data_IF_493615003568
#
_entry.id   IF_493615003568
#
_cell.length_a   1.000
_cell.length_b   1.000
_cell.length_c   1.000
_cell.angle_alpha   90.00
_cell.angle_beta   90.00
_cell.angle_gamma   90.00
#
_symmetry.space_group_name_H-M   'P 1'
#
loop_
_entity.id
_entity.type
_entity.pdbx_description
1 polymer ?
#
# COMPACT_ATOMS: atom_id res chain seq x y z
N UNK A 1 -7.78 -23.25 -2.69
CA UNK A 1 -8.89 -22.29 -1.51
C UNK A 1 -7.29 -21.66 -0.84
N UNK A 2 -7.95 -20.18 -1.39
CA UNK A 2 -7.23 -18.75 -0.24
C UNK A 2 -7.92 -19.51 0.95
N UNK A 3 -6.73 -18.83 2.30
CA UNK A 3 -6.99 -18.98 3.43
C UNK A 3 -6.03 -17.55 4.30
N UNK A 4 -7.36 -16.91 4.59
CA UNK A 4 -6.69 -15.49 4.61
C UNK A 4 -6.94 -15.29 6.64
N UNK A 5 -5.78 -15.43 7.30
CA UNK A 5 -5.88 -15.14 8.64
C UNK A 5 -6.33 -16.18 9.08
N UNK A 6 -6.20 -17.37 8.39
CA UNK A 6 -7.22 -18.70 8.97
C UNK A 6 -8.69 -18.81 8.76
N UNK A 7 -9.03 -17.84 8.24
CA UNK A 7 -10.59 -17.86 7.20
C UNK A 7 -10.26 -18.38 5.95
N UNK A 8 -11.62 -19.57 5.45
CA UNK A 8 -11.30 -19.64 4.26
C UNK A 8 -11.85 -18.62 3.60
N UNK A 9 -11.08 -18.23 2.10
CA UNK A 9 -11.53 -17.17 1.08
C UNK A 9 -11.59 -17.62 -0.13
N UNK A 10 -12.94 -17.17 -0.72
CA UNK A 10 -12.71 -17.12 -2.29
C UNK A 10 -12.37 -15.65 -2.78
N UNK A 11 -11.45 -15.48 -3.68
CA UNK A 11 -10.89 -14.43 -4.48
C UNK A 11 -11.23 -13.25 -4.15
N UNK A 12 -12.94 -12.62 -4.60
CA UNK A 12 -13.06 -11.93 -3.90
C UNK A 12 -13.59 -11.42 -2.84
N UNK A 13 -13.71 -12.37 -1.87
CA UNK A 13 -13.95 -11.65 -0.19
C UNK A 13 -12.26 -11.43 0.64
N UNK A 14 -11.50 -11.67 -0.04
CA UNK A 14 -10.17 -11.83 0.44
C UNK A 14 -9.68 -10.33 0.92
N UNK A 15 -10.07 -9.29 0.56
CA UNK A 15 -10.00 -7.86 1.19
C UNK A 15 -10.32 -7.64 2.55
N UNK A 16 -12.26 -8.23 2.35
CA UNK A 16 -12.90 -8.34 3.30
C UNK A 16 -12.86 -9.14 4.56
N UNK A 17 -12.47 -9.95 4.20
CA UNK A 17 -11.54 -11.11 5.58
C UNK A 17 -10.57 -10.53 5.95
N UNK A 18 -9.82 -10.27 5.41
CA UNK A 18 -8.42 -9.61 5.59
C UNK A 18 -8.67 -8.73 6.61
N UNK A 19 -9.57 -8.01 6.18
CA UNK A 19 -10.11 -6.64 6.99
C UNK A 19 -10.15 -7.60 8.47
N UNK A 20 -11.22 -7.87 8.49
CA UNK A 20 -12.37 -8.59 9.39
C UNK A 20 -11.20 -9.16 10.86
N UNK A 21 -10.80 -10.21 9.66
CA UNK A 21 -9.76 -10.99 10.72
C UNK A 21 -8.33 -10.45 11.37
N UNK A 22 -7.89 -9.27 10.23
CA UNK A 22 -7.12 -8.24 11.00
C UNK A 22 -7.43 -7.52 12.13
N UNK A 23 -9.00 -6.94 12.35
CA UNK A 23 -9.26 -5.99 13.24
C UNK A 23 -9.49 -7.02 14.37
N UNK A 24 -9.70 -8.10 14.46
CA UNK A 24 -10.10 -9.26 15.43
C UNK A 24 -8.51 -9.54 16.37
N UNK A 25 -7.21 -9.44 15.50
CA UNK A 25 -6.06 -10.02 16.30
C UNK A 25 -5.70 -8.51 16.72
N UNK A 26 -6.01 -7.26 16.68
CA UNK A 26 -5.53 -6.07 17.10
C UNK A 26 -6.35 -6.28 18.96
N UNK A 27 -5.22 -5.74 19.48
CA UNK A 27 -5.12 -5.49 20.66
C UNK A 27 -6.15 -4.45 21.19
N UNK A 28 -6.94 -4.51 22.25
CA UNK A 28 -7.49 -3.31 22.80
C UNK A 28 -7.53 -2.41 23.60
N UNK A 29 -5.62 -2.03 23.62
CA UNK A 29 -5.28 -1.06 23.76
C UNK A 29 -5.41 0.22 23.18
N UNK A 30 -4.61 1.57 23.52
CA UNK A 30 -5.39 2.84 23.08
C UNK A 30 -4.45 2.98 21.66
N UNK A 31 -3.63 1.99 21.18
CA UNK A 31 -3.34 2.13 19.50
C UNK A 31 -3.88 1.34 19.25
N UNK A 32 -4.12 0.47 19.34
CA UNK A 32 -5.51 -0.20 18.75
C UNK A 32 -7.15 -0.20 18.39
N UNK A 33 -7.28 0.70 19.64
CA UNK A 33 -8.83 1.72 19.36
C UNK A 33 -8.27 2.31 18.27
N UNK A 34 -7.31 3.37 18.24
CA UNK A 34 -6.93 4.12 17.46
C UNK A 34 -6.81 3.75 16.00
N UNK A 35 -6.39 2.74 15.97
CA UNK A 35 -6.13 1.75 14.58
C UNK A 35 -7.52 1.05 13.87
N UNK A 36 -8.52 0.76 14.91
CA UNK A 36 -9.75 0.44 14.83
C UNK A 36 -10.48 1.69 14.15
N UNK A 37 -10.50 2.62 14.52
CA UNK A 37 -10.84 4.06 13.85
C UNK A 37 -10.15 4.32 12.64
N UNK A 38 -9.34 3.95 12.45
CA UNK A 38 -8.87 4.46 11.15
C UNK A 38 -9.13 3.77 10.33
N UNK A 39 -9.31 2.44 10.29
CA UNK A 39 -9.54 0.97 9.52
C UNK A 39 -11.08 1.46 9.27
N UNK A 40 -11.76 2.26 9.90
CA UNK A 40 -13.59 2.13 9.10
C UNK A 40 -13.58 2.95 8.42
N UNK A 41 -12.50 3.75 8.02
CA UNK A 41 -12.47 4.79 6.96
C UNK A 41 -11.37 4.63 5.55
N UNK A 42 -10.79 3.21 6.16
CA UNK A 42 -9.90 2.49 5.41
C UNK A 42 -10.95 2.20 4.13
N UNK A 43 -10.31 1.79 3.42
CA UNK A 43 -10.29 0.88 1.57
C UNK A 43 -9.34 -0.11 1.75
N UNK A 44 -9.84 -1.33 1.50
CA UNK A 44 -8.48 -2.41 1.90
C UNK A 44 -9.28 -3.31 0.05
N UNK A 45 -7.92 -3.13 -0.36
CA UNK A 45 -7.55 -3.66 -2.14
C UNK A 45 -7.16 -5.08 -1.70
N UNK A 46 -7.04 -5.73 -2.53
CA UNK A 46 -6.01 -7.00 -2.80
C UNK A 46 -5.77 -7.36 -4.11
N UNK A 47 -4.36 -7.61 -4.90
CA UNK A 47 -3.97 -7.34 -5.87
C UNK A 47 -2.88 -8.43 -5.49
N UNK A 48 -3.38 -9.97 -7.15
CA UNK A 48 -2.09 -10.63 -7.38
C UNK A 48 -1.41 -10.77 -8.30
N UNK A 49 0.27 -10.36 -7.58
CA UNK A 49 1.66 -10.12 -9.14
C UNK A 49 1.42 -11.46 -10.08
N UNK A 50 0.80 -11.78 -10.84
CA UNK A 50 0.63 -13.25 -11.49
C UNK A 50 1.83 -13.58 -12.02
N UNK A 51 3.23 -12.78 -12.13
CA UNK A 51 4.53 -13.20 -12.49
C UNK A 51 5.09 -13.89 -11.29
N UNK A 52 5.03 -12.87 -10.13
CA UNK A 52 5.74 -13.21 -9.17
C UNK A 52 4.98 -13.82 -7.78
N UNK A 53 3.87 -14.15 -8.22
CA UNK A 53 2.65 -14.91 -7.01
C UNK A 53 2.41 -14.49 -5.62
N UNK A 54 2.96 -12.66 -5.61
CA UNK A 54 3.23 -11.79 -4.17
C UNK A 54 1.71 -11.37 -4.53
N UNK A 55 1.07 -11.31 -3.59
CA UNK A 55 0.02 -11.17 -2.41
C UNK A 55 0.18 -9.72 -2.18
N UNK A 56 -0.90 -9.15 -2.51
CA UNK A 56 -0.49 -7.39 -2.48
C UNK A 56 -1.97 -6.79 -1.22
N UNK A 57 -1.84 -6.14 0.00
CA UNK A 57 -3.40 -5.77 0.38
C UNK A 57 -2.62 -4.18 -0.01
N UNK A 58 -3.46 -3.22 -0.58
CA UNK A 58 -3.48 -2.14 -0.39
C UNK A 58 -4.40 -1.24 0.63
N UNK A 59 -4.11 -0.81 1.93
CA UNK A 59 -5.13 -0.01 2.86
C UNK A 59 -4.89 1.62 2.07
N UNK A 60 -5.70 2.27 1.27
CA UNK A 60 -6.28 3.20 1.29
C UNK A 60 -6.90 4.02 2.20
N UNK A 61 -6.16 5.44 2.64
CA UNK A 61 -6.67 5.78 4.11
C UNK A 61 -6.54 7.17 3.61
N UNK A 62 -7.59 8.07 4.32
CA UNK A 62 -8.18 9.23 3.80
C UNK A 62 -6.92 10.10 3.90
N UNK A 63 -6.77 11.41 3.26
CA UNK A 63 -6.10 12.43 3.39
C UNK A 63 -5.69 13.10 4.59
N UNK A 64 -6.32 13.06 5.61
CA UNK A 64 -6.75 13.58 6.70
C UNK A 64 -5.92 13.58 7.72
N UNK A 65 -5.70 11.66 7.67
CA UNK A 65 -4.62 11.14 8.38
C UNK A 65 -2.82 11.45 8.27
N UNK A 66 -2.24 11.65 9.60
CA UNK A 66 -1.21 12.37 9.59
C UNK A 66 0.14 11.02 9.22
N UNK A 67 1.25 11.29 8.82
CA UNK A 67 2.28 10.50 8.60
C UNK A 67 2.31 9.05 9.74
N UNK A 68 2.67 10.14 11.21
CA UNK A 68 2.25 9.44 12.43
C UNK A 68 0.97 8.67 12.51
N UNK A 69 0.47 8.82 12.25
CA UNK A 69 -1.21 8.13 12.14
C UNK A 69 -0.69 6.78 11.32
N UNK A 70 0.09 6.59 10.04
CA UNK A 70 -0.18 5.91 8.53
C UNK A 70 1.15 4.63 9.40
N UNK A 71 1.81 5.43 10.14
CA UNK A 71 2.97 4.44 11.16
C UNK A 71 2.56 4.00 11.52
N UNK A 72 1.35 4.23 12.67
CA UNK A 72 0.93 4.02 14.17
C UNK A 72 0.34 2.72 13.24
N UNK A 73 -0.32 2.92 12.12
CA UNK A 73 -1.13 1.56 11.64
C UNK A 73 -0.53 0.45 11.23
N UNK A 74 0.80 0.63 10.77
CA UNK A 74 1.73 0.14 10.57
C UNK A 74 2.73 -0.84 11.06
N UNK A 75 2.75 0.01 12.41
CA UNK A 75 3.51 -0.75 13.69
C UNK A 75 2.33 -1.49 14.45
N UNK A 76 0.55 -1.37 14.45
CA UNK A 76 0.18 -2.36 14.79
C UNK A 76 -0.65 -3.39 14.07
N UNK A 77 -0.25 -3.28 12.78
CA UNK A 77 -0.79 -4.25 11.78
C UNK A 77 0.51 -5.34 11.88
N UNK A 78 2.04 -4.63 12.06
CA UNK A 78 3.19 -5.77 11.74
C UNK A 78 2.77 -6.33 13.72
N UNK A 79 2.56 -5.63 14.75
CA UNK A 79 2.21 -6.51 15.83
C UNK A 79 1.53 -7.68 15.97
N UNK A 80 0.16 -6.99 15.19
CA UNK A 80 -0.69 -7.83 15.42
C UNK A 80 -0.48 -9.24 14.39
N UNK A 81 0.28 -9.42 13.18
CA UNK A 81 0.52 -10.28 12.39
C UNK A 81 1.30 -11.07 13.22
N UNK A 82 2.81 -10.16 14.07
CA UNK A 82 3.29 -11.25 14.55
C UNK A 82 3.11 -11.83 15.74
N UNK A 83 1.89 -11.83 16.35
CA UNK A 83 1.34 -12.28 17.27
C UNK A 83 0.35 -13.52 17.20
N UNK A 84 0.01 -13.48 15.85
CA UNK A 84 -1.07 -14.35 15.12
C UNK A 84 -0.21 -15.72 15.05
N UNK A 85 1.29 -15.55 14.83
CA UNK A 85 2.27 -16.72 14.53
C UNK A 85 1.93 -18.05 13.90
N UNK A 86 1.71 -17.54 12.87
CA UNK A 86 1.01 -18.34 11.29
C UNK A 86 0.83 -17.85 10.24
N UNK A 87 0.89 -18.44 9.38
CA UNK A 87 0.70 -17.74 7.93
C UNK A 87 -0.66 -17.11 8.16
N UNK A 88 -0.25 -16.20 7.07
CA UNK A 88 -1.07 -14.87 7.00
C UNK A 88 -2.15 -14.67 5.62
N UNK A 89 -1.53 -15.61 4.54
CA UNK A 89 -1.98 -16.21 3.28
C UNK A 89 -1.66 -16.92 3.28
N UNK A 90 -2.54 -18.39 3.05
CA UNK A 90 -2.02 -19.79 2.30
C UNK A 90 -3.22 -20.43 1.26
N UNK A 91 -2.31 -20.73 0.14
CA UNK A 91 -3.31 -20.87 -0.74
C UNK A 91 -3.10 -22.73 -1.26
N UNK A 92 -4.43 -23.18 -1.09
CA UNK A 92 -3.88 -25.21 -1.09
C UNK A 92 -2.81 -25.49 -0.19
N UNK A 93 -3.02 -25.21 1.36
CA UNK A 93 -1.62 -25.18 2.50
C UNK A 93 -0.49 -24.87 2.38
N UNK A 94 -0.27 -23.93 0.45
CA UNK A 94 0.74 -23.08 0.74
C UNK A 94 1.43 -21.81 1.07
N UNK A 95 2.19 -21.16 2.26
CA UNK A 95 2.39 -19.92 2.56
C UNK A 95 2.48 -19.31 1.26
N UNK A 96 1.52 -18.07 0.97
CA UNK A 96 2.53 -16.99 0.08
C UNK A 96 3.09 -15.87 0.72
N UNK A 97 3.78 -15.29 -0.05
CA UNK A 97 4.11 -13.75 0.35
C UNK A 97 3.52 -12.94 -0.33
N UNK A 98 3.33 -11.98 0.84
CA UNK A 98 2.50 -11.00 0.90
C UNK A 98 3.41 -9.68 1.78
N UNK A 99 2.57 -8.41 0.82
CA UNK A 99 3.20 -7.15 1.13
C UNK A 99 1.78 -6.42 1.59
N UNK A 100 2.00 -5.56 2.70
CA UNK A 100 0.87 -4.45 2.91
C UNK A 100 1.11 -2.74 2.51
N UNK A 101 0.36 -2.27 2.07
CA UNK A 101 0.80 -1.26 1.64
C UNK A 101 -0.55 -0.06 2.14
N UNK A 102 0.12 0.65 3.09
CA UNK A 102 -0.80 1.68 3.32
C UNK A 102 -0.33 3.06 3.29
N UNK A 103 -1.45 3.82 2.32
CA UNK A 103 -1.22 4.87 1.16
C UNK A 103 -2.32 5.86 1.57
N UNK A 104 -2.32 7.17 1.30
CA UNK A 104 -3.11 8.01 1.34
C UNK A 104 -3.36 8.32 -0.68
N UNK A 105 -4.00 9.18 -1.07
CA UNK A 105 -4.31 9.28 -1.92
C UNK A 105 -3.05 10.17 -2.75
N UNK A 106 -2.44 11.09 -1.66
CA UNK A 106 -1.00 12.12 -1.87
C UNK A 106 -0.14 11.37 -1.56
N UNK A 107 0.38 10.65 -2.76
CA UNK A 107 1.77 9.98 -3.43
C UNK A 107 1.84 9.11 -2.23
N UNK A 108 2.65 7.97 -2.31
CA UNK A 108 3.76 7.49 -1.21
C UNK A 108 4.92 8.11 -0.87
N UNK A 109 4.65 8.70 -0.06
CA UNK A 109 6.06 9.94 1.22
C UNK A 109 6.47 8.39 2.45
N UNK A 110 5.65 7.31 2.53
CA UNK A 110 6.56 6.77 3.70
C UNK A 110 7.38 6.01 3.59
N UNK A 111 8.51 6.75 2.62
CA UNK A 111 9.98 6.12 2.45
C UNK A 111 10.78 7.71 2.81
N UNK A 112 11.02 7.61 3.96
CA UNK A 112 11.86 9.02 4.37
C UNK A 112 11.33 9.91 5.95
N UNK A 113 11.11 8.86 7.31
CA UNK A 113 11.33 9.42 8.04
C UNK A 113 12.34 10.11 8.37
N UNK A 114 13.24 10.54 7.25
CA UNK A 114 14.69 10.80 7.41
C UNK A 114 14.65 11.86 6.49
N UNK A 115 14.04 12.49 5.52
CA UNK A 115 14.76 13.01 4.27
C UNK A 115 15.03 14.29 4.46
N UNK A 116 16.22 14.30 4.44
CA UNK A 116 17.04 15.89 3.73
C UNK A 116 16.60 16.38 3.45
N UNK A 117 16.03 18.13 3.21
CA UNK A 117 15.61 18.63 2.64
C UNK A 117 15.90 18.75 0.65
N UNK A 118 15.03 18.22 -0.33
CA UNK A 118 14.94 18.19 -1.29
C UNK A 118 15.02 16.53 -1.91
N UNK A 119 14.76 15.46 -1.56
CA UNK A 119 15.03 14.05 -2.07
C UNK A 119 13.34 13.38 -1.50
N UNK A 120 12.23 14.22 -2.13
CA UNK A 120 11.15 13.42 -2.68
C UNK A 120 11.05 13.08 -4.00
N UNK A 121 11.03 11.88 -4.45
CA UNK A 121 11.27 11.38 -5.55
C UNK A 121 10.44 12.12 -7.11
N UNK A 122 9.35 12.96 -6.84
CA UNK A 122 8.80 13.75 -7.78
C UNK A 122 9.59 14.88 -7.30
N UNK A 123 10.32 15.60 -6.14
CA UNK A 123 11.26 16.74 -6.79
C UNK A 123 12.07 16.38 -7.83
N UNK A 124 13.18 14.95 -7.76
CA UNK A 124 14.01 14.97 -8.52
C UNK A 124 13.43 14.52 -9.82
N UNK A 125 11.98 14.16 -10.17
CA UNK A 125 12.18 13.96 -11.89
C UNK A 125 10.84 15.26 -12.14
N UNK A 126 10.32 15.88 -11.04
CA UNK A 126 9.99 17.33 -11.79
C UNK A 126 10.66 18.15 -12.54
N UNK A 127 12.62 18.56 -12.80
CA UNK A 127 12.88 19.23 -13.56
C UNK A 127 12.87 18.09 -15.08
N UNK A 128 12.91 16.94 -15.02
CA UNK A 128 12.43 16.20 -16.10
C UNK A 128 11.50 15.73 -16.80
N UNK A 129 10.28 16.08 -15.75
CA UNK A 129 8.70 15.79 -16.61
C UNK A 129 8.77 17.54 -17.02
N UNK A 130 8.85 18.59 -16.55
CA UNK A 130 8.56 20.45 -16.67
C UNK A 130 9.92 20.08 -17.77
N UNK A 131 11.09 19.69 -18.54
CA UNK A 131 11.70 19.53 -19.47
C UNK A 131 10.85 18.87 -20.91
N UNK A 132 10.01 18.03 -20.23
CA UNK A 132 9.15 17.47 -21.49
C UNK A 132 8.24 17.98 -21.80
N UNK A 133 7.39 18.92 -20.79
CA UNK A 133 6.24 19.44 -20.86
C UNK A 133 6.52 21.37 -21.36
N UNK A 134 8.11 21.64 -21.09
CA UNK A 134 7.53 22.90 -21.52
C UNK A 134 7.68 23.20 -22.69
N UNK A 135 6.93 24.23 -23.26
CA UNK A 135 6.70 24.61 -24.39
C UNK A 135 7.88 25.27 -25.36
N UNK A 136 8.51 24.62 -26.62
CA UNK A 136 9.85 24.88 -27.04
C UNK A 136 11.44 23.84 -27.22
N UNK A 137 10.65 22.60 -26.44
CA UNK A 137 11.75 21.18 -26.28
C UNK A 137 11.28 19.96 -26.82
N UNK A 138 10.41 20.24 -28.02
CA UNK A 138 10.30 18.96 -29.01
C UNK A 138 11.66 18.69 -29.37
N UNK A 139 11.91 17.62 -29.22
CA UNK A 139 12.73 16.87 -29.82
C UNK A 139 13.34 16.74 -31.38
N UNK A 140 13.98 17.70 -32.12
CA UNK A 140 14.41 18.14 -33.33
C UNK A 140 14.98 16.58 -34.11
N UNK A 141 14.88 15.37 -33.93
CA UNK A 141 14.66 14.46 -34.26
C UNK A 141 13.45 13.90 -34.99
N UNK A 142 11.74 14.48 -34.55
CA UNK A 142 11.04 14.22 -34.82
C UNK A 142 10.32 14.80 -35.53
N UNK A 143 11.03 16.07 -35.78
CA UNK A 143 10.34 17.07 -36.85
C UNK A 143 10.42 16.44 -38.29
N UNK A 144 11.04 15.56 -38.68
CA UNK A 144 11.10 14.42 -39.79
C UNK A 144 9.27 13.85 -40.07
N UNK A 145 8.80 13.62 -39.20
CA UNK A 145 7.68 13.00 -39.38
C UNK A 145 6.62 13.28 -39.39
N UNK A 146 6.10 14.58 -39.34
CA UNK A 146 5.01 15.73 -39.57
C UNK A 146 5.36 16.93 -40.27
N UNK A 147 5.91 16.61 -41.75
CA UNK A 147 6.21 17.34 -42.73
C UNK A 147 5.39 16.55 -43.85
N UNK A 148 4.00 17.22 -44.06
CA UNK A 148 4.11 16.83 -45.51
C UNK A 148 3.00 18.01 -45.77
#
# INVERSE_FOLDING_TARGET
MWNILGEDALYLDIPYKFQKNLLALVKDDEKGQKFKEFMKKTEVEFMLNGQTEESCFILRVPDDLKPEDIQLMADVVLDSLKAFDKPAIMVDETEQKYKIVISNNREPEIIGLHKTPGMSSMEVFKPIIYGWDAPGRANPSMSRFYSE
#
